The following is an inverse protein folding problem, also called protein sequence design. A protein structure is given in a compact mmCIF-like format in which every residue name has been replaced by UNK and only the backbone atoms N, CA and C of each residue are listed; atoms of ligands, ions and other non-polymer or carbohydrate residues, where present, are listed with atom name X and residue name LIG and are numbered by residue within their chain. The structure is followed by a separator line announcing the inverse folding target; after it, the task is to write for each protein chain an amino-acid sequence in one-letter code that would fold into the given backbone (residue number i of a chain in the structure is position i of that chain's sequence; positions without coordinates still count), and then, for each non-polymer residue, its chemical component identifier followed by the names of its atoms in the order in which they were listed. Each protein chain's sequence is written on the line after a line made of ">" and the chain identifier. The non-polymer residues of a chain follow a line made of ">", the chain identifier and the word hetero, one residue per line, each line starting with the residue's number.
data_IF_595094511934
#
_entry.id   IF_595094511934
#
_cell.length_a   1.000
_cell.length_b   1.000
_cell.length_c   1.000
_cell.angle_alpha   90.00
_cell.angle_beta   90.00
_cell.angle_gamma   90.00
#
_symmetry.space_group_name_H-M   'P 1'
#
loop_
_entity.id
_entity.type
_entity.pdbx_description
1 polymer ?
#
# COMPACT_ATOMS: atom_id res chain seq x y z
N UNK A 1 8.61 -30.74 -0.86
CA UNK A 1 8.73 -29.81 0.85
C UNK A 1 7.60 -29.94 1.82
N UNK A 2 8.77 -30.49 2.74
CA UNK A 2 7.39 -30.61 3.77
C UNK A 2 7.06 -29.13 4.13
N UNK A 3 5.91 -28.98 4.86
CA UNK A 3 5.41 -27.36 5.47
C UNK A 3 6.06 -27.39 6.65
N UNK A 4 7.21 -26.86 6.61
CA UNK A 4 8.44 -26.82 8.03
C UNK A 4 6.94 -26.08 8.77
N UNK A 5 6.80 -26.21 9.88
CA UNK A 5 5.84 -24.95 10.44
C UNK A 5 6.87 -24.40 11.79
N UNK A 6 7.35 -22.90 11.23
CA UNK A 6 8.17 -22.40 12.07
C UNK A 6 7.65 -22.19 13.17
N UNK A 7 8.28 -22.78 14.41
CA UNK A 7 7.67 -22.56 16.08
C UNK A 7 8.57 -21.06 15.95
N UNK A 8 6.58 -19.81 16.20
CA UNK A 8 7.42 -18.06 16.36
C UNK A 8 6.52 -17.82 17.93
N UNK A 9 6.68 -17.89 19.06
CA UNK A 9 6.34 -17.65 20.10
C UNK A 9 6.58 -15.93 20.55
N UNK A 10 5.10 -15.26 20.60
CA UNK A 10 4.38 -15.72 21.41
C UNK A 10 3.15 -16.15 19.37
N UNK A 11 2.34 -16.64 18.95
CA UNK A 11 1.97 -16.99 17.55
C UNK A 11 0.17 -17.50 18.21
N UNK A 12 -0.55 -17.90 17.52
CA UNK A 12 -2.13 -17.74 17.99
C UNK A 12 -1.92 -19.35 17.50
N UNK A 13 -3.15 -19.80 18.89
CA UNK A 13 -2.67 -21.59 18.52
C UNK A 13 -4.22 -21.93 17.16
N UNK A 14 -5.03 -21.21 17.08
CA UNK A 14 -5.99 -21.00 16.23
C UNK A 14 -6.44 -20.69 15.02
N UNK A 15 -6.60 -21.19 13.77
CA UNK A 15 -6.67 -20.31 12.53
C UNK A 15 -7.62 -19.48 12.63
N UNK A 16 -8.24 -18.82 13.09
CA UNK A 16 -9.27 -17.55 13.50
C UNK A 16 -7.99 -16.52 14.15
N UNK A 17 -7.02 -17.03 15.07
CA UNK A 17 -6.34 -16.34 15.60
C UNK A 17 -5.47 -15.77 14.61
N UNK A 18 -4.62 -16.48 13.47
CA UNK A 18 -4.13 -16.11 12.44
C UNK A 18 -4.85 -14.86 11.60
N UNK A 19 -5.87 -15.13 11.64
CA UNK A 19 -6.67 -14.04 10.43
C UNK A 19 -6.52 -12.93 11.37
N UNK A 20 -6.98 -13.21 12.42
CA UNK A 20 -7.46 -11.72 13.36
C UNK A 20 -6.27 -11.11 13.24
N UNK A 21 -4.94 -11.95 13.79
CA UNK A 21 -3.37 -11.13 13.69
C UNK A 21 -3.42 -10.43 12.43
N UNK A 22 -3.20 -11.36 11.01
CA UNK A 22 -2.51 -10.38 9.96
C UNK A 22 -3.51 -9.63 9.40
N UNK A 23 -4.82 -9.80 9.57
CA UNK A 23 -5.83 -8.31 9.85
C UNK A 23 -5.31 -7.29 10.32
N UNK A 24 -5.08 -7.21 11.51
CA UNK A 24 -4.99 -6.68 12.56
C UNK A 24 -3.57 -5.93 12.38
N UNK A 25 -2.60 -6.67 11.63
CA UNK A 25 -1.57 -6.22 11.20
C UNK A 25 -1.22 -5.29 9.58
N UNK A 26 -2.05 -5.91 8.97
CA UNK A 26 -2.30 -5.15 7.50
C UNK A 26 -3.40 -3.99 7.95
N UNK A 27 -4.44 -3.72 8.48
CA UNK A 27 -5.50 -3.00 8.52
C UNK A 27 -4.41 -1.80 9.62
N UNK A 28 -4.72 -1.96 10.56
CA UNK A 28 -4.17 -1.18 11.88
C UNK A 28 -2.17 -1.23 12.16
N UNK A 29 -1.33 -1.46 11.89
CA UNK A 29 -0.17 -1.92 11.87
C UNK A 29 0.37 -2.14 13.23
N UNK A 30 -0.35 -3.37 13.51
CA UNK A 30 -0.64 -3.51 15.15
C UNK A 30 1.07 -3.68 15.71
N UNK A 31 1.65 -4.17 15.11
CA UNK A 31 2.64 -4.33 15.87
C UNK A 31 4.01 -2.87 15.81
N UNK A 32 3.76 -2.16 14.69
CA UNK A 32 4.61 -0.65 14.39
C UNK A 32 3.57 0.44 16.27
N UNK A 33 2.48 0.18 15.50
CA UNK A 33 1.78 0.52 16.94
C UNK A 33 2.49 0.41 18.00
N UNK A 34 2.81 -0.62 18.74
CA UNK A 34 3.03 -1.05 19.94
C UNK A 34 4.43 -0.70 20.23
N UNK A 35 5.42 -0.60 18.95
CA UNK A 35 6.98 -0.02 19.18
C UNK A 35 7.50 1.15 18.93
N UNK A 36 6.57 1.89 18.09
CA UNK A 36 6.17 3.24 17.50
C UNK A 36 5.17 4.23 17.69
N UNK A 37 4.92 4.64 18.56
CA UNK A 37 3.63 5.62 18.27
C UNK A 37 3.54 6.58 17.27
N UNK A 38 4.92 7.16 16.87
CA UNK A 38 5.33 8.15 16.13
C UNK A 38 5.21 8.02 14.57
N UNK A 39 5.74 7.01 13.96
CA UNK A 39 6.02 6.29 13.35
C UNK A 39 4.76 5.86 12.65
N UNK A 40 3.79 4.61 13.79
CA UNK A 40 2.37 4.43 13.30
C UNK A 40 1.67 5.68 12.93
N UNK A 41 1.51 7.06 13.43
CA UNK A 41 0.91 7.68 13.33
C UNK A 41 0.88 8.42 11.97
N UNK A 42 1.79 8.74 11.69
CA UNK A 42 2.75 9.55 10.35
C UNK A 42 2.58 8.09 9.20
N UNK A 43 2.36 6.92 9.22
CA UNK A 43 2.62 5.81 8.09
C UNK A 43 0.81 5.81 8.62
N UNK A 44 -0.49 5.44 9.32
CA UNK A 44 -1.68 5.20 9.32
C UNK A 44 -2.49 6.43 8.57
N UNK A 45 -1.82 7.67 8.97
CA UNK A 45 -1.92 9.28 8.40
C UNK A 45 -1.63 9.20 6.53
N UNK A 46 -0.40 8.29 6.16
CA UNK A 46 -0.10 8.29 4.72
C UNK A 46 -0.98 7.01 4.25
N UNK A 47 -0.95 6.06 4.87
CA UNK A 47 -2.06 4.83 3.83
C UNK A 47 -2.85 5.15 4.05
N UNK A 48 -4.13 6.09 5.49
CA UNK A 48 -5.39 5.67 5.28
C UNK A 48 -5.82 6.98 3.76
N UNK A 49 -4.97 7.97 3.77
CA UNK A 49 -5.04 9.15 2.96
C UNK A 49 -4.83 8.49 1.65
N UNK A 50 -3.64 7.61 1.33
CA UNK A 50 -3.39 7.22 0.29
C UNK A 50 -4.52 6.01 -0.49
N UNK A 51 -5.00 5.44 0.44
CA UNK A 51 -6.19 4.80 0.27
C UNK A 51 -7.67 5.47 -0.32
N UNK A 52 -8.10 6.07 0.77
CA UNK A 52 -9.07 7.72 0.09
C UNK A 52 -9.14 8.19 -1.08
N UNK A 53 -7.65 8.87 -1.67
CA UNK A 53 -7.27 9.60 -2.57
C UNK A 53 -7.39 8.95 -3.44
N UNK A 54 -6.76 7.27 -3.92
CA UNK A 54 -6.77 6.19 -4.73
C UNK A 54 -8.58 5.80 -5.33
N UNK A 55 -9.30 5.60 -4.39
CA UNK A 55 -10.84 5.51 -4.22
C UNK A 55 -11.41 6.83 -5.28
N UNK A 56 -11.30 7.94 -4.76
CA UNK A 56 -11.25 8.96 -5.28
C UNK A 56 -10.90 8.95 -6.84
N UNK A 57 -9.49 8.90 -7.18
CA UNK A 57 -9.29 8.84 -8.46
C UNK A 57 -10.28 7.64 -9.52
N UNK A 58 -11.07 6.87 -9.34
CA UNK A 58 -12.19 6.14 -9.71
C UNK A 58 -13.17 6.79 -10.53
N UNK A 59 -13.33 7.68 -10.26
CA UNK A 59 -14.24 8.47 -10.54
C UNK A 59 -14.34 9.08 -12.29
N UNK A 60 -12.66 8.82 -12.16
CA UNK A 60 -11.91 9.32 -14.02
C UNK A 60 -12.25 7.66 -14.58
N UNK A 61 -12.42 6.70 -14.45
CA UNK A 61 -12.35 5.32 -14.72
C UNK A 61 -13.57 5.05 -14.86
N UNK A 62 -14.97 5.70 -14.62
CA UNK A 62 -16.33 5.20 -14.52
C UNK A 62 -17.52 6.13 -14.67
N UNK A 63 -18.24 5.77 -15.96
CA UNK A 63 -19.16 6.67 -16.49
C UNK A 63 -20.71 5.55 -16.86
N UNK A 64 -21.33 6.06 -15.75
CA UNK A 64 -21.94 6.68 -14.67
C UNK A 64 -20.75 6.82 -13.51
N UNK A 65 -20.29 7.73 -13.21
CA UNK A 65 -19.26 7.51 -11.50
C UNK A 65 -20.36 6.71 -10.52
N UNK A 66 -20.32 5.91 -9.97
CA UNK A 66 -20.41 5.09 -9.19
C UNK A 66 -21.12 6.08 -7.67
N UNK A 67 -22.21 5.64 -7.18
CA UNK A 67 -22.59 6.52 -6.07
C UNK A 67 -21.86 6.28 -5.13
N UNK A 68 -21.40 5.23 -4.82
CA UNK A 68 -20.27 5.36 -3.56
C UNK A 68 -18.94 6.21 -3.89
N UNK A 69 -18.51 5.88 -4.99
CA UNK A 69 -17.00 6.85 -5.48
C UNK A 69 -17.57 8.02 -5.10
N UNK A 70 -18.71 8.81 -5.26
CA UNK A 70 -19.29 10.28 -5.49
C UNK A 70 -19.48 10.72 -3.89
N UNK A 71 -19.38 9.76 -3.03
CA UNK A 71 -19.72 9.99 -1.48
C UNK A 71 -18.38 10.18 -1.11
N UNK A 72 -17.52 9.31 -1.51
CA UNK A 72 -15.84 9.53 -1.41
C UNK A 72 -15.07 10.62 -1.57
N UNK A 73 -15.70 11.46 -2.15
CA UNK A 73 -15.30 12.80 -2.87
C UNK A 73 -14.62 13.66 -2.21
N UNK A 74 -15.41 14.11 -0.95
CA UNK A 74 -14.79 15.17 -0.23
C UNK A 74 -13.90 14.87 0.62
N UNK A 75 -13.75 13.74 1.05
CA UNK A 75 -12.68 12.74 2.00
C UNK A 75 -11.51 12.33 1.04
N UNK A 76 -11.62 12.55 -0.13
CA UNK A 76 -10.45 11.99 -0.65
C UNK A 76 -9.87 13.90 -1.56
N UNK A 77 -10.36 14.81 -1.15
CA UNK A 77 -10.18 15.90 -1.54
C UNK A 77 -9.57 16.74 -0.48
N UNK A 78 -10.09 16.64 0.77
CA UNK A 78 -9.22 16.70 1.97
C UNK A 78 -7.91 16.01 2.60
N UNK A 79 -8.31 14.80 2.33
CA UNK A 79 -7.39 13.44 2.21
C UNK A 79 -5.83 14.07 1.87
N UNK A 80 -6.01 14.05 0.65
CA UNK A 80 -4.29 15.29 -0.24
C UNK A 80 -3.90 15.81 1.43
N UNK A 81 -4.38 16.71 1.91
CA UNK A 81 -3.54 17.17 3.15
C UNK A 81 -2.97 16.62 4.09
N UNK A 82 -3.89 15.11 4.65
CA UNK A 82 -3.66 13.91 5.33
C UNK A 82 -2.36 13.10 4.64
N UNK A 83 -2.20 12.80 3.67
CA UNK A 83 -2.02 12.51 2.98
C UNK A 83 -0.03 12.92 3.07
N UNK A 84 0.19 14.72 2.61
CA UNK A 84 0.88 14.96 2.55
C UNK A 84 1.68 15.29 3.50
N UNK A 85 0.98 15.42 4.91
CA UNK A 85 1.64 15.29 6.45
C UNK A 85 2.71 14.64 6.95
N UNK A 86 1.67 12.91 6.57
CA UNK A 86 2.07 12.05 6.47
C UNK A 86 3.24 11.46 5.78
N UNK A 87 3.53 11.88 4.64
CA UNK A 87 4.37 12.06 3.96
C UNK A 87 5.78 12.74 4.43
N UNK A 88 5.44 14.39 5.00
CA UNK A 88 6.20 15.09 5.32
C UNK A 88 7.06 13.95 6.64
N UNK A 89 5.81 13.87 7.37
CA UNK A 89 6.17 13.13 8.72
C UNK A 89 7.02 12.25 8.96
N UNK A 90 7.21 11.39 8.02
CA UNK A 90 7.96 10.01 6.79
C UNK A 90 9.11 10.36 6.66
N UNK A 91 9.14 11.51 6.03
CA UNK A 91 11.10 12.07 5.36
C UNK A 91 11.65 12.88 6.65
N UNK A 92 10.87 13.59 7.37
CA UNK A 92 11.59 13.99 8.52
C UNK A 92 12.15 13.49 9.26
N UNK A 93 11.52 12.37 9.96
CA UNK A 93 12.14 11.07 10.07
C UNK A 93 13.25 10.75 10.00
N UNK A 94 13.23 10.47 8.59
CA UNK A 94 14.45 9.91 7.60
C UNK A 94 15.68 11.26 7.62
N UNK A 95 15.06 12.21 7.24
CA UNK A 95 16.09 13.21 7.71
C UNK A 95 16.96 13.64 9.05
N UNK A 96 15.91 13.77 9.85
CA UNK A 96 16.11 13.99 11.23
C UNK A 96 16.95 13.00 11.99
N UNK A 97 16.70 11.69 12.25
CA UNK A 97 16.76 10.87 12.85
C UNK A 97 17.92 10.16 12.37
N UNK A 98 19.33 10.11 13.23
CA UNK A 98 20.65 9.94 13.18
C UNK A 98 20.42 7.84 12.66
N UNK A 99 20.06 7.40 13.42
CA UNK A 99 20.18 6.06 13.34
C UNK A 99 19.17 5.44 11.48
N UNK A 100 18.36 6.40 11.59
CA UNK A 100 17.43 6.09 10.66
C UNK A 100 18.23 6.45 9.33
N UNK A 101 19.02 7.37 9.05
CA UNK A 101 19.85 8.43 8.37
C UNK A 101 20.53 7.43 7.61
N UNK A 102 21.51 6.46 8.96
CA UNK A 102 22.25 6.05 8.62
C UNK A 102 21.73 4.83 7.88
N UNK A 103 21.06 3.79 8.24
CA UNK A 103 20.17 3.09 7.20
C UNK A 103 20.15 2.88 6.31
N UNK A 104 19.27 3.96 5.67
CA UNK A 104 18.37 4.61 4.99
C UNK A 104 19.11 4.96 3.37
N UNK A 105 18.63 4.04 2.16
CA UNK A 105 19.12 4.11 0.66
C UNK A 105 18.61 5.43 0.14
N UNK A 106 19.48 5.86 -0.71
CA UNK A 106 19.16 6.89 -1.68
C UNK A 106 17.47 6.64 -2.41
N UNK A 107 17.19 5.44 -2.45
CA UNK A 107 15.69 4.89 -2.96
C UNK A 107 14.80 5.62 -2.22
N UNK A 108 15.18 5.14 -1.05
CA UNK A 108 13.88 5.27 0.39
C UNK A 108 13.82 6.91 0.23
N UNK A 109 14.26 7.91 -0.04
CA UNK A 109 14.10 9.32 0.03
C UNK A 109 13.73 9.80 -1.66
N UNK A 110 14.14 9.15 -2.46
CA UNK A 110 13.46 9.28 -3.87
C UNK A 110 11.94 9.03 -3.62
N UNK A 111 11.59 8.00 -3.24
CA UNK A 111 10.67 7.89 -3.07
C UNK A 111 9.34 8.25 -2.73
N UNK A 112 9.95 8.59 -1.21
CA UNK A 112 8.76 9.71 -0.09
C UNK A 112 8.71 10.98 -1.22
N UNK A 113 9.97 11.88 -2.21
CA UNK A 113 9.95 13.03 -2.71
C UNK A 113 9.03 12.81 -4.07
N UNK A 114 9.08 11.35 -4.58
CA UNK A 114 8.06 11.61 -5.51
C UNK A 114 6.76 11.36 -5.37
N UNK A 115 5.92 10.67 -4.22
CA UNK A 115 5.11 10.78 -3.51
C UNK A 115 4.69 11.95 -3.16
N UNK A 116 5.33 12.91 -2.33
CA UNK A 116 5.45 14.18 -2.25
C UNK A 116 4.82 15.06 -3.30
N UNK A 117 5.06 14.70 -4.78
CA UNK A 117 5.09 15.66 -6.05
C UNK A 117 3.97 15.04 -6.59
N UNK A 118 3.51 13.87 -6.17
CA UNK A 118 2.54 13.33 -6.71
C UNK A 118 0.96 14.08 -5.98
N UNK A 119 1.33 13.64 -4.55
CA UNK A 119 0.36 14.23 -3.68
C UNK A 119 0.54 16.22 -3.73
N UNK A 120 1.25 16.71 -4.07
CA UNK A 120 1.15 18.18 -3.93
C UNK A 120 0.87 18.68 -5.18
N UNK A 121 1.19 18.13 -5.99
CA UNK A 121 0.76 18.57 -7.36
C UNK A 121 -0.77 18.13 -7.44
N UNK A 122 -1.36 17.25 -6.85
CA UNK A 122 -2.88 16.99 -6.93
C UNK A 122 -3.35 17.74 -6.04
N UNK A 123 -2.83 17.51 -4.95
CA UNK A 123 -3.70 19.28 -3.96
C UNK A 123 -3.36 20.36 -4.41
N UNK A 124 -2.61 21.03 -5.34
CA UNK A 124 -2.46 21.88 -6.32
C UNK A 124 -3.43 22.19 -7.28
N UNK A 125 -3.78 21.34 -7.71
CA UNK A 125 -4.67 21.10 -8.92
C UNK A 125 -6.52 21.39 -7.87
N UNK A 126 -6.83 20.41 -7.05
CA UNK A 126 -7.70 20.27 -6.27
C UNK A 126 -7.97 21.84 -5.15
N UNK A 127 -7.43 22.97 -5.23
CA UNK A 127 -7.14 23.89 -3.97
C UNK A 127 -6.56 25.42 -4.77
N UNK A 128 -6.08 25.27 -5.48
CA UNK A 128 -5.20 26.44 -6.30
C UNK A 128 -4.99 26.70 -7.77
N UNK A 129 -4.56 25.93 -8.20
CA UNK A 129 -4.63 25.68 -9.88
C UNK A 129 -5.50 24.22 -10.25
N UNK A 130 -7.33 24.94 -10.59
CA UNK A 130 -8.08 24.00 -10.78
C UNK A 130 -7.70 23.90 -12.13
N UNK A 131 -7.81 22.36 -12.76
CA UNK A 131 -7.55 21.88 -13.80
C UNK A 131 -9.14 21.39 -14.95
N UNK A 132 -9.20 21.42 -16.38
CA UNK A 132 -10.27 20.82 -16.94
C UNK A 132 -10.56 19.02 -16.85
N UNK A 133 -11.94 18.69 -15.60
CA UNK A 133 -11.61 17.72 -15.14
C UNK A 133 -12.56 17.24 -15.42
N UNK A 134 -13.29 17.95 -16.18
CA UNK A 134 -14.18 17.29 -17.61
C UNK A 134 -13.62 16.34 -18.93
N UNK A 135 -13.09 17.59 -19.35
CA UNK A 135 -11.65 16.89 -20.40
C UNK A 135 -10.71 16.16 -20.20
N UNK A 136 -10.12 15.80 -18.92
CA UNK A 136 -9.01 15.09 -18.36
C UNK A 136 -9.73 13.58 -17.98
N UNK A 137 -11.48 13.42 -17.88
CA UNK A 137 -12.14 12.54 -17.51
C UNK A 137 -12.57 11.62 -18.87
N UNK A 138 -12.58 12.45 -19.84
CA UNK A 138 -12.91 12.20 -21.01
C UNK A 138 -11.78 11.38 -21.87
N UNK A 139 -10.48 12.14 -21.64
CA UNK A 139 -9.32 11.62 -21.91
C UNK A 139 -8.84 9.98 -21.60
N UNK A 140 -8.99 10.07 -19.95
CA UNK A 140 -8.86 9.32 -19.29
C UNK A 140 -9.95 7.75 -19.72
N UNK A 141 -11.15 7.65 -20.10
CA UNK A 141 -11.88 7.21 -20.64
C UNK A 141 -11.37 6.82 -22.04
N UNK A 142 -11.19 7.50 -23.18
CA UNK A 142 -10.85 7.04 -24.20
C UNK A 142 -9.43 6.33 -24.49
N UNK A 143 -8.30 6.25 -23.26
CA UNK A 143 -7.26 5.61 -23.37
C UNK A 143 -7.88 4.20 -22.60
N UNK A 144 -8.90 3.74 -22.34
CA UNK A 144 -9.09 2.70 -21.75
C UNK A 144 -10.03 1.95 -22.68
N UNK A 145 -11.22 2.95 -22.98
CA UNK A 145 -11.71 2.04 -24.55
C UNK A 145 -10.59 2.18 -25.87
N UNK A 146 -9.30 2.21 -25.97
CA UNK A 146 -8.54 3.10 -27.16
C UNK A 146 -9.11 3.81 -28.24
N UNK A 147 -9.86 4.85 -27.85
CA UNK A 147 -10.18 5.81 -28.55
C UNK A 147 -9.22 7.39 -28.30
N UNK A 148 -8.46 7.83 -28.27
CA UNK A 148 -7.39 8.83 -28.14
C UNK A 148 -7.87 10.17 -28.13
N UNK A 149 -7.96 10.64 -26.85
CA UNK A 149 -8.94 12.09 -26.88
C UNK A 149 -8.16 12.91 -26.80
N UNK A 150 -8.22 14.10 -26.56
CA UNK A 150 -6.99 15.49 -26.63
C UNK A 150 -6.76 15.55 -24.78
N UNK A 151 -5.68 15.75 -24.10
CA UNK A 151 -5.37 15.82 -23.05
C UNK A 151 -5.50 17.23 -22.47
N UNK A 152 -5.97 17.68 -21.53
CA UNK A 152 -5.68 19.24 -21.11
C UNK A 152 -3.80 19.44 -21.28
N UNK A 153 -3.94 20.44 -21.37
CA UNK A 153 -2.40 21.01 -21.51
C UNK A 153 -2.35 21.98 -19.75
N UNK A 154 -3.07 21.95 -18.79
CA UNK A 154 -2.42 22.42 -17.87
C UNK A 154 -1.45 22.06 -17.36
N UNK A 155 -0.33 22.84 -16.89
CA UNK A 155 1.15 22.32 -16.04
C UNK A 155 0.76 22.06 -15.60
N UNK A 156 0.73 21.90 -14.16
CA UNK A 156 0.17 21.17 -13.12
C UNK A 156 -0.13 20.03 -13.40
N UNK A 157 -0.96 19.30 -13.90
CA UNK A 157 -1.50 17.89 -14.43
C UNK A 157 -0.61 17.44 -15.48
N UNK A 158 -0.01 18.16 -15.80
CA UNK A 158 1.05 17.49 -16.96
C UNK A 158 2.71 16.87 -15.28
N UNK A 159 2.51 18.12 -14.89
CA UNK A 159 4.35 17.46 -13.70
C UNK A 159 3.12 15.96 -12.74
N UNK A 160 1.99 16.09 -12.48
CA UNK A 160 1.01 15.39 -11.68
C UNK A 160 1.29 13.74 -12.67
N UNK A 161 0.67 13.98 -14.09
CA UNK A 161 0.51 12.68 -14.60
C UNK A 161 2.21 11.75 -15.07
N UNK A 162 3.14 12.86 -15.02
CA UNK A 162 4.44 12.48 -15.45
C UNK A 162 5.04 11.92 -14.21
N UNK A 163 4.74 12.34 -13.34
CA UNK A 163 4.77 11.62 -11.91
C UNK A 163 4.54 10.35 -11.55
N UNK A 164 3.23 10.35 -11.96
CA UNK A 164 2.16 9.25 -11.82
C UNK A 164 2.93 8.03 -12.48
N UNK A 165 2.77 8.12 -14.07
CA UNK A 165 3.77 7.57 -14.58
C UNK A 165 4.88 6.98 -14.77
N UNK A 166 6.02 8.28 -13.97
CA UNK A 166 7.26 7.76 -13.16
C UNK A 166 7.13 6.80 -11.98
N UNK A 167 6.22 6.84 -11.02
CA UNK A 167 5.93 6.01 -10.23
C UNK A 167 5.23 3.99 -10.51
N UNK A 168 4.19 4.71 -12.01
CA UNK A 168 4.01 2.77 -12.30
C UNK A 168 5.20 2.31 -13.18
N UNK A 169 6.40 3.55 -13.43
CA UNK A 169 7.70 2.42 -14.00
C UNK A 169 8.30 1.84 -12.93
N UNK A 170 9.24 2.19 -12.25
CA UNK A 170 9.48 2.08 -11.13
C UNK A 170 8.86 1.06 -10.23
N UNK A 171 7.43 1.56 -9.88
CA UNK A 171 6.61 0.56 -8.95
C UNK A 171 7.38 -0.88 -8.64
N UNK A 172 7.42 -1.70 -10.11
CA UNK A 172 7.49 -2.94 -10.13
C UNK A 172 8.78 -3.78 -9.31
N UNK A 173 9.98 -2.32 -9.46
CA UNK A 173 11.48 -2.71 -9.07
C UNK A 173 11.48 -1.88 -7.52
N UNK A 174 10.09 -1.40 -6.96
CA UNK A 174 10.55 -0.76 -5.89
C UNK A 174 10.26 -1.10 -4.42
N UNK A 175 9.88 -0.56 -3.32
CA UNK A 175 9.85 -1.12 -1.64
C UNK A 175 8.34 -0.94 -1.49
N UNK A 176 7.63 -0.68 -2.65
CA UNK A 176 6.05 -0.40 -2.75
C UNK A 176 5.79 -1.83 -2.85
N UNK A 177 5.99 -2.72 -3.28
CA UNK A 177 5.69 -3.96 -3.77
C UNK A 177 5.47 -4.74 -2.56
N UNK A 178 5.60 -4.29 -0.78
CA UNK A 178 5.76 -4.80 -0.04
C UNK A 178 4.08 -5.48 0.82
N UNK A 179 2.99 -4.93 0.15
CA UNK A 179 1.65 -5.55 0.44
C UNK A 179 1.64 -6.60 0.33
N UNK A 180 1.75 -7.77 -1.00
CA UNK A 180 2.03 -9.37 -1.18
C UNK A 180 3.07 -10.10 -0.14
N UNK A 181 4.15 -8.97 0.34
CA UNK A 181 4.78 -10.31 1.41
C UNK A 181 4.58 -10.26 3.04
N UNK A 182 3.06 -9.39 3.53
CA UNK A 182 2.99 -10.29 4.77
C UNK A 182 1.85 -11.43 4.29
N UNK A 183 1.01 -11.42 3.47
CA UNK A 183 0.39 -12.56 3.06
C UNK A 183 0.85 -13.93 2.79
N UNK A 184 2.36 -13.53 2.36
CA UNK A 184 2.93 -14.74 2.11
C UNK A 184 4.16 -15.73 2.92
N UNK A 185 4.27 -14.85 4.04
CA UNK A 185 5.50 -15.08 4.68
C UNK A 185 4.76 -16.10 5.78
N UNK A 186 5.20 -17.60 5.61
CA UNK A 186 5.11 -18.34 6.81
C UNK A 186 4.88 -17.81 8.23
N UNK A 187 5.75 -17.12 8.78
CA UNK A 187 6.14 -16.98 10.02
C UNK A 187 5.04 -15.89 10.87
N UNK A 188 3.94 -15.35 9.68
CA UNK A 188 3.04 -14.39 9.93
C UNK A 188 1.29 -14.93 9.95
N UNK A 189 1.84 -16.29 8.28
CA UNK A 189 0.41 -16.86 8.19
C UNK A 189 -0.24 -18.04 9.00
N UNK A 190 0.53 -18.30 9.44
CA UNK A 190 1.05 -20.01 10.35
C UNK A 190 0.32 -20.26 11.82
N UNK A 191 -0.62 -21.06 12.11
CA UNK A 191 -0.93 -21.46 13.41
C UNK A 191 0.23 -22.48 13.96
N UNK A 192 0.46 -21.47 15.45
CA UNK A 192 1.32 -22.88 16.41
C UNK A 192 0.54 -23.38 17.00
N UNK A 193 0.91 -25.22 15.95
CA UNK A 193 0.51 -25.91 16.43
C UNK A 193 1.69 -27.23 15.87
N UNK A 194 2.91 -26.67 15.82
CA UNK A 194 3.89 -27.34 15.41
C UNK A 194 4.27 -28.55 16.49
N UNK A 195 3.97 -28.42 17.83
CA UNK A 195 4.43 -29.48 18.90
C UNK A 195 3.01 -29.87 19.17
N UNK A 196 1.79 -29.95 18.69
CA UNK A 196 0.74 -30.54 19.33
C UNK A 196 0.40 -31.45 17.93
N UNK A 197 0.58 -31.37 16.61
CA UNK A 197 0.33 -32.11 15.68
C UNK A 197 1.56 -32.48 14.89
N UNK A 198 1.89 -33.75 14.10
CA UNK A 198 2.71 -34.15 13.51
C UNK A 198 2.46 -33.33 12.47
N UNK A 199 3.42 -32.84 11.64
CA UNK A 199 3.62 -32.09 9.89
C UNK A 199 4.28 -33.25 9.13
N UNK A 200 3.76 -34.10 8.67
CA UNK A 200 4.56 -34.63 7.63
C UNK A 200 4.06 -34.96 6.64
N UNK A 201 5.20 -34.89 5.29
CA UNK A 201 4.80 -34.32 4.19
C UNK A 201 3.66 -36.18 3.97
N UNK A 202 2.92 -36.29 2.92
CA UNK A 202 1.70 -37.33 1.81
C UNK A 202 2.50 -38.17 1.98
N UNK A 203 4.28 -38.27 1.10
CA UNK A 203 4.88 -39.16 0.56
C UNK A 203 6.03 -39.82 1.73
N UNK A 204 6.11 -38.37 3.17
CA UNK A 204 6.69 -38.66 3.67
C UNK A 204 5.77 -40.63 4.73
N UNK A 205 4.93 -40.07 4.93
CA UNK A 205 3.74 -40.78 5.22
C UNK A 205 3.66 -42.28 4.63
N UNK A 206 3.50 -42.41 3.63
CA UNK A 206 3.83 -43.34 2.23
C UNK A 206 5.00 -44.31 2.56
N UNK A 207 5.91 -43.77 3.18
CA UNK A 207 7.56 -44.27 3.26
C UNK A 207 7.61 -45.06 4.42
N UNK A 208 7.02 -44.59 5.60
CA UNK A 208 6.66 -44.80 7.23
C UNK A 208 5.68 -46.13 7.16
N UNK A 209 4.47 -45.54 6.31
CA UNK A 209 3.73 -47.02 6.17
C UNK A 209 4.69 -48.60 5.63
N UNK A 210 5.16 -48.18 4.28
CA UNK A 210 5.92 -49.28 4.09
C UNK A 210 6.88 -50.08 4.85
N UNK A 211 7.63 -49.54 5.63
CA UNK A 211 8.27 -49.66 6.09
C UNK A 211 8.18 -50.62 7.77
N UNK A 212 6.80 -50.16 8.17
CA UNK A 212 6.50 -51.24 9.36
C UNK A 212 5.35 -51.94 8.82
N UNK A 213 5.30 -52.58 7.69
CA UNK A 213 4.27 -53.58 6.53
C UNK A 213 5.56 -54.26 6.50
#
# INVERSE_FOLDING_TARGET
>A
PAPLKVPTMPAPLTSTGVVLRVLSEVVLFRSLFRANKWIWLFGMMFHGALWIVLLRHLRYFTEPVWSWVVLVQPFGKYGGFVMLIGLLGLLARRIFVERIRYISNPSDYLMLILLLVIGGSGALMSFVLPTDIVQFKVFMLGVMYFDWQAIPTDGILLVHLAAVILLMIIFPFSKLLHAPGVFFSPSRNQVDNAREKRHIAPWALKLEAKQNS
#
